data_IF_957873028572
#
_entry.id   IF_957873028572
#
_cell.length_a   1.000
_cell.length_b   1.000
_cell.length_c   1.000
_cell.angle_alpha   90.00
_cell.angle_beta   90.00
_cell.angle_gamma   90.00
#
_symmetry.space_group_name_H-M   'P 1'
#
loop_
_entity.id
_entity.type
_entity.pdbx_description
1 polymer ?
#
# COMPACT_ATOMS: atom_id res chain seq x y z
N UNK A 1 -1.60 -82.85 -8.61
CA UNK A 1 -0.56 -82.46 -8.26
C UNK A 1 -0.29 -81.39 -9.51
N UNK A 2 -0.01 -80.02 -8.79
CA UNK A 2 0.33 -78.74 -9.75
C UNK A 2 -0.07 -78.01 -9.62
N UNK A 3 -0.09 -76.74 -8.72
CA UNK A 3 -0.40 -75.14 -9.08
C UNK A 3 -0.11 -74.73 -8.13
N UNK A 4 1.12 -73.88 -7.03
CA UNK A 4 1.19 -73.45 -6.41
C UNK A 4 2.00 -71.88 -6.72
N UNK A 5 2.70 -71.92 -8.28
CA UNK A 5 3.50 -71.59 -8.83
C UNK A 5 3.13 -69.83 -9.65
N UNK A 6 1.71 -69.78 -9.43
CA UNK A 6 1.10 -68.72 -10.05
C UNK A 6 0.14 -67.94 -9.05
N UNK A 7 0.45 -68.31 -7.89
CA UNK A 7 0.45 -67.45 -6.55
C UNK A 7 1.38 -66.68 -6.24
N UNK A 8 2.33 -67.07 -6.85
CA UNK A 8 3.68 -66.25 -6.21
C UNK A 8 4.46 -65.10 -7.21
N UNK A 9 3.69 -64.77 -7.96
CA UNK A 9 3.83 -63.77 -9.17
C UNK A 9 2.51 -62.76 -8.90
N UNK A 10 1.97 -63.08 -8.31
CA UNK A 10 0.82 -62.19 -8.32
C UNK A 10 1.41 -61.46 -7.40
N UNK A 11 1.94 -62.08 -6.19
CA UNK A 11 2.40 -61.00 -5.16
C UNK A 11 3.65 -59.76 -4.99
N UNK A 12 3.87 -59.94 -5.99
CA UNK A 12 5.70 -59.32 -6.30
C UNK A 12 4.83 -58.44 -7.56
N UNK A 13 3.80 -58.21 -7.55
CA UNK A 13 4.03 -56.93 -8.57
C UNK A 13 2.62 -55.78 -7.34
N UNK A 14 2.53 -56.22 -6.48
CA UNK A 14 1.61 -55.32 -5.29
C UNK A 14 2.97 -54.83 -4.54
N UNK A 15 4.65 -54.83 -4.89
CA UNK A 15 5.30 -54.17 -3.93
C UNK A 15 6.04 -53.07 -4.51
N UNK A 16 5.70 -52.81 -5.90
CA UNK A 16 6.15 -52.01 -6.88
C UNK A 16 4.87 -50.55 -6.83
N UNK A 17 4.42 -50.85 -6.23
CA UNK A 17 3.42 -49.46 -6.17
C UNK A 17 3.50 -48.53 -4.89
N UNK A 18 4.55 -47.74 -4.64
CA UNK A 18 4.94 -47.20 -3.77
C UNK A 18 6.00 -46.45 -4.34
N UNK A 19 6.77 -45.43 -5.28
CA UNK A 19 7.49 -44.37 -5.23
C UNK A 19 6.86 -43.07 -4.97
N UNK A 20 6.45 -43.03 -4.53
CA UNK A 20 6.42 -41.55 -3.82
C UNK A 20 7.62 -40.91 -4.51
N UNK A 21 6.88 -40.15 -5.19
CA UNK A 21 7.32 -39.21 -6.03
C UNK A 21 7.68 -37.82 -5.19
N UNK A 22 9.20 -37.94 -4.55
CA UNK A 22 9.13 -37.47 -3.83
C UNK A 22 9.39 -35.57 -4.60
N UNK A 23 8.31 -34.84 -4.25
CA UNK A 23 8.36 -33.29 -5.03
C UNK A 23 9.91 -33.08 -5.00
N UNK A 24 10.32 -32.75 -5.78
CA UNK A 24 11.49 -32.38 -5.75
C UNK A 24 10.71 -30.97 -5.63
N UNK A 25 11.09 -30.30 -4.59
CA UNK A 25 10.83 -28.68 -3.69
C UNK A 25 11.83 -28.87 -3.94
N UNK A 26 13.07 -28.24 -5.29
CA UNK A 26 13.66 -27.93 -5.82
C UNK A 26 13.65 -26.11 -4.64
N UNK A 27 13.94 -26.47 -3.70
CA UNK A 27 14.49 -25.22 -2.90
C UNK A 27 15.62 -24.73 -4.20
N UNK A 28 15.34 -23.81 -4.86
CA UNK A 28 16.33 -22.82 -5.55
C UNK A 28 17.37 -22.44 -4.43
N UNK A 29 18.77 -23.17 -5.31
CA UNK A 29 19.68 -22.98 -3.73
C UNK A 29 19.67 -21.12 -3.18
N UNK A 30 19.55 -20.96 -2.44
CA UNK A 30 19.14 -19.71 -2.06
C UNK A 30 20.69 -18.67 -2.44
N UNK A 31 20.56 -18.14 -3.87
CA UNK A 31 21.55 -17.63 -4.36
C UNK A 31 21.21 -16.23 -3.67
N UNK A 32 22.51 -15.60 -3.06
CA UNK A 32 22.44 -14.61 -2.49
C UNK A 32 21.37 -13.41 -3.00
N UNK A 33 19.90 -13.25 -1.65
CA UNK A 33 19.22 -12.48 -2.21
C UNK A 33 19.31 -11.71 -2.79
N UNK A 34 19.13 -10.53 -3.38
CA UNK A 34 19.61 -9.21 -3.69
C UNK A 34 18.61 -8.05 -2.29
N UNK A 35 19.26 -7.25 -1.90
CA UNK A 35 18.20 -6.75 -0.55
C UNK A 35 17.52 -5.57 -1.41
N UNK A 36 16.23 -5.77 -1.11
CA UNK A 36 15.29 -5.14 -1.17
C UNK A 36 15.04 -4.14 -0.35
N UNK A 37 14.65 -2.74 -1.06
CA UNK A 37 14.26 -1.55 -0.02
C UNK A 37 12.88 -1.61 -0.40
N UNK A 38 11.83 -1.31 0.30
CA UNK A 38 10.10 -0.91 0.23
C UNK A 38 10.13 0.51 0.55
N UNK A 39 9.56 1.03 -0.16
CA UNK A 39 9.31 2.85 0.63
C UNK A 39 7.51 2.80 0.79
N UNK A 40 7.57 3.11 1.38
CA UNK A 40 6.01 3.45 1.87
C UNK A 40 5.46 4.62 3.55
N UNK A 41 4.20 4.92 3.52
CA UNK A 41 3.76 6.17 4.26
C UNK A 41 3.75 5.19 5.83
N UNK A 42 3.26 6.13 7.05
CA UNK A 42 3.19 5.43 7.90
C UNK A 42 1.59 5.49 8.06
N UNK A 43 0.91 4.19 7.50
CA UNK A 43 -0.13 4.38 7.20
C UNK A 43 -0.58 2.74 7.10
N UNK A 44 -1.97 2.15 8.04
CA UNK A 44 -2.39 0.69 7.81
C UNK A 44 -2.21 -0.10 7.03
N UNK A 45 -1.97 0.46 5.76
CA UNK A 45 -2.20 -0.29 4.15
C UNK A 45 -0.35 -0.99 4.40
N UNK A 46 0.51 -0.57 5.16
CA UNK A 46 2.11 -0.68 5.35
C UNK A 46 2.16 -1.63 6.58
N UNK A 47 0.87 -2.19 7.75
CA UNK A 47 0.90 -2.43 8.19
C UNK A 47 1.63 -4.26 8.33
N UNK A 48 1.41 -5.01 7.43
CA UNK A 48 1.65 -6.19 7.06
C UNK A 48 3.00 -6.42 7.42
N UNK A 49 3.74 -5.29 6.59
CA UNK A 49 5.25 -5.64 6.70
C UNK A 49 5.52 -5.32 7.72
N UNK A 50 5.80 -4.46 8.83
CA UNK A 50 5.54 -3.86 9.55
C UNK A 50 5.59 -4.81 10.49
N UNK A 51 4.69 -6.37 10.53
CA UNK A 51 4.35 -7.26 11.34
C UNK A 51 5.15 -8.36 11.03
N UNK A 52 5.45 -8.53 9.52
CA UNK A 52 6.25 -9.93 8.62
C UNK A 52 7.79 -9.56 9.85
N UNK A 53 8.35 -8.07 9.18
CA UNK A 53 9.13 -8.44 9.91
C UNK A 53 9.69 -7.69 11.39
N UNK A 54 8.41 -8.06 12.11
CA UNK A 54 8.86 -7.73 13.79
C UNK A 54 8.86 -9.64 14.12
N UNK A 55 7.92 -10.16 13.39
CA UNK A 55 7.60 -11.90 13.32
C UNK A 55 9.06 -12.60 13.00
N UNK A 56 9.86 -12.36 11.93
CA UNK A 56 10.99 -12.15 11.51
C UNK A 56 10.87 -13.40 10.12
N UNK A 57 9.60 -13.07 9.72
CA UNK A 57 9.11 -13.47 8.55
C UNK A 57 10.12 -13.30 7.82
N UNK A 58 10.73 -12.25 6.98
CA UNK A 58 11.60 -12.39 6.23
C UNK A 58 12.50 -13.00 6.67
N UNK A 59 13.59 -13.24 7.81
CA UNK A 59 14.50 -13.73 8.10
C UNK A 59 14.09 -15.49 7.47
N UNK A 60 13.02 -16.15 8.08
CA UNK A 60 12.34 -17.14 7.76
C UNK A 60 12.54 -17.55 6.39
N UNK A 61 12.32 -16.60 5.33
CA UNK A 61 12.18 -16.90 3.69
C UNK A 61 13.46 -16.35 3.40
N UNK A 62 14.68 -16.14 4.38
CA UNK A 62 15.65 -15.63 3.27
C UNK A 62 15.80 -14.20 2.68
N UNK A 63 14.77 -13.18 3.57
CA UNK A 63 14.60 -12.05 2.21
C UNK A 63 15.25 -10.90 3.37
N UNK A 64 16.08 -10.30 2.65
CA UNK A 64 16.25 -8.92 3.43
C UNK A 64 15.77 -7.77 2.95
N UNK A 65 14.61 -7.49 3.63
CA UNK A 65 14.36 -6.61 3.74
C UNK A 65 14.31 -5.20 3.93
N UNK A 66 14.73 -3.97 3.52
CA UNK A 66 14.65 -2.70 4.48
C UNK A 66 13.42 -1.86 4.19
N UNK A 67 12.72 -1.41 5.25
CA UNK A 67 11.51 -0.16 4.70
C UNK A 67 11.94 0.77 5.04
N UNK A 68 11.29 1.93 4.10
CA UNK A 68 11.66 2.96 4.09
C UNK A 68 10.64 3.74 4.64
N UNK A 69 10.35 4.87 5.44
CA UNK A 69 9.23 5.65 5.92
C UNK A 69 9.08 6.81 5.30
N UNK A 70 8.39 7.40 4.97
CA UNK A 70 7.92 9.11 4.09
C UNK A 70 7.03 9.27 4.37
N UNK A 71 6.91 10.57 4.73
CA UNK A 71 5.81 11.40 5.68
C UNK A 71 5.35 12.24 4.60
N UNK A 72 5.40 12.22 3.10
CA UNK A 72 5.09 13.11 2.01
C UNK A 72 4.86 11.71 1.12
N UNK A 73 3.75 11.68 0.12
CA UNK A 73 4.12 10.95 -0.96
C UNK A 73 4.57 11.66 -2.02
N UNK A 74 4.79 12.56 -2.09
CA UNK A 74 5.97 12.93 -3.29
C UNK A 74 7.10 12.80 -2.90
N UNK A 75 7.66 12.61 -1.97
CA UNK A 75 9.40 12.98 -1.50
C UNK A 75 9.42 11.36 -1.35
N UNK A 76 8.59 9.90 -1.42
CA UNK A 76 8.42 8.53 -1.75
C UNK A 76 8.73 8.38 -3.35
N UNK A 77 7.58 8.87 -3.61
CA UNK A 77 7.86 9.00 -5.42
C UNK A 77 9.26 9.43 -6.18
N UNK A 78 9.28 10.40 -5.52
CA UNK A 78 10.64 11.27 -5.86
C UNK A 78 12.26 10.11 -5.39
N UNK A 79 12.12 9.23 -4.30
CA UNK A 79 12.86 8.60 -4.13
C UNK A 79 12.68 6.93 -4.88
N UNK A 80 11.53 6.77 -5.47
CA UNK A 80 11.51 5.47 -6.20
C UNK A 80 11.92 5.75 -7.76
N UNK A 81 11.62 7.21 -8.12
CA UNK A 81 12.03 7.70 -9.60
C UNK A 81 13.77 7.82 -9.80
N UNK A 82 14.11 7.98 -8.24
CA UNK A 82 15.61 8.49 -8.34
C UNK A 82 16.59 7.12 -7.95
N UNK A 83 15.89 5.92 -7.64
CA UNK A 83 15.92 4.74 -7.92
C UNK A 83 16.55 4.50 -6.58
N UNK A 84 15.91 4.96 -5.12
CA UNK A 84 16.60 5.00 -3.76
C UNK A 84 16.01 3.85 -3.42
N UNK A 85 15.18 3.18 -4.34
CA UNK A 85 13.88 1.88 -3.47
C UNK A 85 13.83 1.04 -4.61
N UNK A 86 13.64 -0.11 -4.50
CA UNK A 86 12.83 -1.19 -5.43
C UNK A 86 11.56 -1.44 -5.96
N UNK A 87 11.08 -1.31 -4.65
CA UNK A 87 9.53 -0.85 -4.45
C UNK A 87 8.83 0.00 -3.94
N UNK A 88 6.94 0.14 -4.07
CA UNK A 88 6.66 1.03 -2.78
C UNK A 88 5.39 0.64 -2.56
N UNK A 89 4.83 1.10 -1.47
CA UNK A 89 3.26 1.30 -1.19
C UNK A 89 2.93 2.61 -1.86
N UNK A 90 1.94 2.42 -3.05
CA UNK A 90 1.56 3.70 -3.74
C UNK A 90 -0.28 3.36 -3.96
N UNK A 91 -0.82 4.85 -4.37
CA UNK A 91 -1.90 4.62 -4.91
C UNK A 91 -2.05 4.81 -6.17
N UNK A 92 -3.09 4.63 -6.63
CA UNK A 92 -3.57 4.44 -8.26
C UNK A 92 -3.03 6.01 -8.83
N UNK A 93 -3.71 7.25 -8.67
CA UNK A 93 -3.48 8.36 -9.13
C UNK A 93 -1.84 8.71 -8.86
N UNK A 94 -1.05 8.53 -7.77
CA UNK A 94 0.36 8.56 -8.02
C UNK A 94 0.97 8.16 -8.83
N UNK A 95 0.88 6.13 -9.22
CA UNK A 95 1.18 5.61 -9.91
C UNK A 95 1.02 5.92 -11.59
N UNK A 96 -0.50 6.40 -11.46
CA UNK A 96 -0.25 7.36 -13.05
C UNK A 96 0.39 8.24 -13.21
N UNK A 97 0.68 9.45 -12.51
CA UNK A 97 1.52 10.47 -12.70
C UNK A 97 2.82 9.51 -12.61
N UNK A 98 3.46 9.19 -12.20
CA UNK A 98 4.80 8.82 -12.35
C UNK A 98 5.12 8.24 -13.81
N UNK A 99 3.67 7.56 -14.22
CA UNK A 99 4.35 7.20 -15.56
C UNK A 99 3.59 8.02 -16.33
N UNK A 100 2.81 8.53 -16.37
CA UNK A 100 2.70 8.91 -17.38
C UNK A 100 3.36 10.57 -17.56
N UNK A 101 3.34 11.48 -16.54
CA UNK A 101 4.07 12.52 -16.45
C UNK A 101 5.68 12.36 -16.45
N UNK A 102 5.87 11.25 -15.51
CA UNK A 102 7.84 11.34 -15.49
C UNK A 102 8.40 10.61 -16.07
N UNK A 103 7.28 9.11 -17.05
CA UNK A 103 7.77 8.40 -17.43
C UNK A 103 8.67 7.22 -16.65
N UNK A 104 7.94 6.95 -15.73
CA UNK A 104 8.53 5.86 -14.82
C UNK A 104 7.71 4.21 -15.37
N UNK A 105 9.41 3.55 -15.26
CA UNK A 105 8.72 2.05 -15.75
C UNK A 105 8.32 1.68 -14.18
N UNK A 106 7.06 1.04 -14.54
CA UNK A 106 6.66 0.24 -13.01
C UNK A 106 5.18 -0.45 -13.44
N UNK A 107 5.55 -1.78 -12.64
CA UNK A 107 4.62 -2.51 -12.35
C UNK A 107 3.76 -3.24 -11.53
N UNK A 108 2.62 -2.89 -11.36
CA UNK A 108 1.62 -3.65 -9.63
C UNK A 108 2.06 -5.10 -9.76
N UNK A 109 2.60 -5.41 -8.39
CA UNK A 109 2.51 -6.73 -8.29
C UNK A 109 1.72 -6.77 -6.86
N UNK A 110 0.85 -6.15 -6.43
CA UNK A 110 0.27 -6.39 -6.00
C UNK A 110 -0.86 -5.35 -5.35
N UNK A 111 -2.59 -5.59 -4.84
CA UNK A 111 -3.57 -4.75 -4.77
C UNK A 111 -3.72 -4.66 -3.34
N UNK A 112 -3.96 -3.64 -2.39
CA UNK A 112 -4.12 -3.85 -0.98
C UNK A 112 -5.70 -2.85 -0.53
N UNK A 113 -6.79 -3.15 0.37
CA UNK A 113 -7.79 -2.17 0.73
C UNK A 113 -7.19 -1.28 1.74
N UNK A 114 -6.54 -0.12 1.25
CA UNK A 114 -6.28 1.13 1.74
C UNK A 114 -7.56 2.22 2.03
N UNK A 115 -7.98 2.96 2.59
CA UNK A 115 -8.79 3.56 2.47
C UNK A 115 -8.95 5.04 3.35
N UNK A 116 -9.27 6.47 2.97
CA UNK A 116 -8.98 7.79 3.46
C UNK A 116 -10.47 8.16 4.05
N UNK A 117 -10.65 9.05 5.40
CA UNK A 117 -11.66 9.71 5.53
C UNK A 117 -11.51 10.94 5.31
N UNK A 118 -12.65 11.87 4.71
CA UNK A 118 -12.61 12.92 5.06
C UNK A 118 -13.07 13.75 6.10
N UNK A 119 -11.91 14.49 6.72
CA UNK A 119 -12.01 15.02 8.28
C UNK A 119 -12.23 15.81 8.39
N UNK A 120 -13.06 17.10 8.61
CA UNK A 120 -12.98 18.66 8.85
C UNK A 120 -12.57 19.04 10.52
N UNK A 121 -12.07 20.06 10.20
CA UNK A 121 -12.04 20.76 11.57
C UNK A 121 -13.26 20.95 12.54
N UNK A 122 -12.95 20.54 14.06
CA UNK A 122 -14.12 21.04 14.95
C UNK A 122 -14.77 22.13 14.80
N UNK A 123 -13.93 23.44 14.45
CA UNK A 123 -14.48 24.41 14.39
C UNK A 123 -14.75 24.95 12.62
N UNK A 124 -14.19 24.51 12.05
CA UNK A 124 -15.16 24.69 10.24
C UNK A 124 -16.62 24.33 10.57
N UNK A 125 -17.60 23.98 11.74
CA UNK A 125 -19.34 23.63 11.38
C UNK A 125 -19.25 23.10 10.06
N UNK A 126 -18.75 22.18 9.13
CA UNK A 126 -19.33 21.70 8.21
C UNK A 126 -20.04 20.38 9.00
N UNK A 127 -21.25 20.17 7.99
CA UNK A 127 -21.80 19.40 8.61
C UNK A 127 -22.33 18.71 7.32
N UNK A 128 -22.33 19.56 5.66
CA UNK A 128 -22.56 19.42 4.92
C UNK A 128 -22.20 19.51 3.52
N UNK A 129 -21.90 18.52 2.42
CA UNK A 129 -21.33 19.02 1.67
C UNK A 129 -21.19 20.45 0.56
N UNK A 130 -21.99 21.19 0.83
CA UNK A 130 -22.30 22.05 0.08
C UNK A 130 -21.77 23.56 0.91
N UNK A 131 -21.46 23.43 2.22
CA UNK A 131 -20.49 24.01 3.10
C UNK A 131 -19.27 24.44 2.70
N UNK A 132 -18.28 23.52 1.99
CA UNK A 132 -17.25 23.79 1.56
C UNK A 132 -17.16 24.63 0.48
N UNK A 133 -17.73 25.60 0.21
CA UNK A 133 -17.33 26.73 -0.22
C UNK A 133 -17.12 27.57 0.28
N UNK A 134 -15.58 28.36 -0.12
CA UNK A 134 -14.90 29.48 1.03
C UNK A 134 -13.93 28.29 2.18
N UNK A 135 -13.82 27.33 1.82
CA UNK A 135 -13.12 26.91 2.91
C UNK A 135 -11.37 26.76 2.23
N UNK A 136 -10.68 26.07 3.58
CA UNK A 136 -9.48 25.62 3.22
C UNK A 136 -9.08 24.01 2.79
N UNK A 137 -9.41 23.98 1.94
CA UNK A 137 -9.38 21.83 1.91
C UNK A 137 -8.13 21.47 1.34
N UNK A 138 -7.10 21.22 2.41
CA UNK A 138 -5.64 20.96 2.29
C UNK A 138 -5.43 19.40 1.30
N UNK A 139 -4.70 19.50 0.10
CA UNK A 139 -4.54 18.34 -0.81
C UNK A 139 -2.96 18.06 -0.81
N UNK A 140 -2.58 17.11 -0.83
CA UNK A 140 -1.56 16.39 -1.94
C UNK A 140 -1.51 16.58 -3.19
N UNK A 141 -0.45 16.61 -3.78
CA UNK A 141 -1.15 17.01 -5.64
C UNK A 141 -0.60 15.65 -6.18
N UNK A 142 -1.02 15.45 -7.39
CA UNK A 142 -0.97 14.11 -7.86
C UNK A 142 -1.18 12.86 -7.55
N UNK A 143 -1.72 13.03 -6.09
CA UNK A 143 -2.02 11.43 -5.17
C UNK A 143 -3.88 11.58 -4.91
N UNK A 144 -3.86 10.24 -4.47
CA UNK A 144 -5.45 10.27 -4.30
C UNK A 144 -6.25 11.15 -3.20
N UNK A 145 -4.98 12.25 -2.57
CA UNK A 145 -5.90 13.12 -1.77
C UNK A 145 -6.61 14.10 -2.71
N UNK A 146 -5.75 14.23 -3.51
CA UNK A 146 -6.14 15.23 -4.64
C UNK A 146 -7.60 15.13 -5.30
N UNK A 147 -7.29 13.81 -6.01
CA UNK A 147 -8.19 13.26 -6.94
C UNK A 147 -9.49 12.86 -5.71
N UNK A 148 -9.61 12.29 -4.70
CA UNK A 148 -10.48 12.19 -3.72
C UNK A 148 -11.30 13.89 -3.34
N UNK A 149 -10.73 14.25 -3.35
CA UNK A 149 -11.26 16.12 -2.75
C UNK A 149 -11.43 16.41 -4.05
N UNK A 150 -11.10 16.49 -5.54
CA UNK A 150 -12.07 16.73 -6.53
C UNK A 150 -13.34 15.98 -6.76
N UNK A 151 -13.44 14.36 -6.65
CA UNK A 151 -14.55 13.95 -6.70
C UNK A 151 -15.65 14.28 -5.57
N UNK A 152 -15.66 14.62 -4.41
CA UNK A 152 -15.85 15.25 -3.66
C UNK A 152 -16.61 16.46 -3.61
N UNK A 153 -15.88 17.53 -4.22
CA UNK A 153 -16.37 18.74 -4.86
C UNK A 153 -16.82 18.10 -5.93
N UNK A 154 -17.16 17.82 -6.81
CA UNK A 154 -17.94 17.61 -8.32
C UNK A 154 -19.27 16.81 -7.95
N UNK A 155 -18.95 15.77 -6.94
CA UNK A 155 -20.47 15.24 -6.28
C UNK A 155 -21.07 16.50 -5.58
N UNK A 156 -20.74 17.39 -4.88
CA UNK A 156 -21.07 19.01 -4.11
C UNK A 156 -21.76 19.59 -5.00
N UNK A 157 -21.41 19.72 -6.37
CA UNK A 157 -21.60 20.76 -7.83
C UNK A 157 -20.56 21.62 -6.91
N UNK A 158 -19.69 21.89 -6.59
CA UNK A 158 -18.28 23.02 -6.02
C UNK A 158 -17.40 22.65 -7.14
N UNK A 159 -17.14 24.44 -7.97
CA UNK A 159 -16.06 24.49 -8.98
C UNK A 159 -14.95 24.45 -7.89
N UNK A 160 -13.38 24.67 -8.36
CA UNK A 160 -12.33 24.83 -7.59
C UNK A 160 -12.01 26.15 -7.28
N UNK A 161 -12.91 27.33 -8.75
CA UNK A 161 -12.75 28.69 -7.90
C UNK A 161 -13.48 28.96 -7.07
N UNK A 162 -14.40 28.02 -6.20
CA UNK A 162 -15.02 28.33 -5.09
C UNK A 162 -14.51 28.14 -3.62
N UNK A 163 -13.54 27.54 -3.61
CA UNK A 163 -12.40 27.23 -2.79
C UNK A 163 -11.34 27.31 -2.79
N UNK A 164 -10.26 27.00 -1.39
CA UNK A 164 -9.01 27.32 -1.48
C UNK A 164 -8.28 25.56 -1.04
N UNK A 165 -7.57 25.60 -2.11
CA UNK A 165 -6.86 24.32 -2.00
C UNK A 165 -5.26 23.83 -1.56
N UNK A 166 -4.59 24.66 -0.36
CA UNK A 166 -3.39 24.10 0.15
C UNK A 166 -2.35 23.60 -0.18
N UNK A 167 -1.61 23.20 -0.87
CA UNK A 167 -0.81 22.12 -0.87
C UNK A 167 -0.08 21.79 0.07
N UNK A 168 -0.68 20.73 1.00
CA UNK A 168 0.30 20.49 1.49
C UNK A 168 0.68 18.86 2.00
N UNK A 169 2.04 18.58 1.36
CA UNK A 169 2.22 16.67 0.96
C UNK A 169 2.37 16.62 2.31
N UNK A 170 2.92 17.18 3.30
CA UNK A 170 3.39 15.69 4.75
C UNK A 170 2.28 15.64 5.46
N UNK A 171 1.70 14.23 5.25
CA UNK A 171 0.40 13.74 6.56
C UNK A 171 0.68 14.54 8.25
N UNK A 172 2.14 13.89 8.83
CA UNK A 172 1.72 14.75 9.83
C UNK A 172 1.42 16.38 9.89
N UNK A 173 1.59 16.76 9.08
CA UNK A 173 1.35 18.26 9.25
C UNK A 173 0.34 18.70 8.60
N UNK A 174 -0.38 17.82 7.63
CA UNK A 174 -2.07 17.93 7.39
C UNK A 174 -3.25 17.67 9.18
N UNK A 175 -2.43 16.69 9.42
CA UNK A 175 -3.21 16.13 11.08
C UNK A 175 -3.04 17.26 11.52
N UNK A 176 -1.80 17.83 11.61
CA UNK A 176 -1.50 18.63 12.56
C UNK A 176 -2.21 20.49 12.40
N UNK A 177 -2.35 20.43 11.21
CA UNK A 177 -3.18 21.63 10.84
C UNK A 177 -4.48 21.68 10.97
N UNK A 178 -5.01 20.24 10.96
CA UNK A 178 -6.79 20.34 11.19
C UNK A 178 -6.84 20.09 12.72
N UNK A 179 -5.92 19.59 13.62
CA UNK A 179 -6.26 19.56 14.84
C UNK A 179 -6.23 21.02 15.31
N UNK A 180 -5.13 22.06 14.77
CA UNK A 180 -5.08 23.51 15.32
C UNK A 180 -6.30 24.44 14.39
N UNK A 181 -7.26 24.05 13.62
CA UNK A 181 -8.12 25.01 12.63
C UNK A 181 -7.01 25.32 11.58
N UNK A 182 -6.21 25.19 11.46
CA UNK A 182 -5.38 26.33 10.59
C UNK A 182 -5.70 25.67 8.77
N UNK A 183 -6.58 24.43 8.80
CA UNK A 183 -7.07 24.35 7.76
C UNK A 183 -8.55 23.69 8.16
N UNK A 184 -9.70 23.74 7.33
CA UNK A 184 -11.11 23.53 7.48
C UNK A 184 -11.29 21.87 7.26
N UNK A 185 -10.76 21.49 5.94
CA UNK A 185 -10.70 19.89 6.04
C UNK A 185 -9.62 19.15 5.28
N UNK A 186 -9.57 17.90 5.09
CA UNK A 186 -8.87 16.96 4.55
C UNK A 186 -8.96 15.98 4.35
N UNK A 187 -8.52 14.99 3.25
CA UNK A 187 -8.88 13.79 3.49
C UNK A 187 -7.51 13.04 4.47
N UNK A 188 -7.28 12.27 4.99
CA UNK A 188 -6.81 11.12 5.91
C UNK A 188 -6.65 9.91 5.78
N UNK A 189 -5.73 8.73 5.61
CA UNK A 189 -5.78 7.78 6.11
C UNK A 189 -5.43 7.33 7.77
N UNK A 190 -5.48 6.15 7.87
CA UNK A 190 -5.53 5.58 8.98
C UNK A 190 -4.03 5.64 9.34
N UNK A 191 -3.45 5.64 10.69
CA UNK A 191 -4.06 6.03 11.77
C UNK A 191 -4.46 7.62 11.70
N UNK A 192 -3.99 8.67 11.50
CA UNK A 192 -3.94 9.71 11.07
C UNK A 192 -5.40 10.37 11.18
N UNK A 193 -6.24 9.54 10.56
CA UNK A 193 -7.52 9.67 10.63
C UNK A 193 -8.63 9.43 12.11
N UNK A 194 -8.19 8.66 12.33
CA UNK A 194 -8.29 7.74 13.93
C UNK A 194 -7.65 9.05 14.70
N UNK A 195 -6.88 9.37 14.83
CA UNK A 195 -6.14 10.72 15.90
C UNK A 195 -7.13 11.79 15.67
N UNK A 196 -7.23 12.49 14.49
CA UNK A 196 -7.38 13.51 14.61
C UNK A 196 -9.31 13.37 14.37
N UNK A 197 -9.71 12.48 15.04
CA UNK A 197 -11.33 12.26 15.01
C UNK A 197 -11.50 12.33 16.94
N UNK A 198 -10.21 12.10 17.97
CA UNK A 198 -9.95 12.19 18.80
C UNK A 198 -9.76 13.12 19.68
#
# INVERSE_FOLDING_TARGET
MKRPILFFWFILFFLYSCQSKKGDSSFLPLTELQPLTLGMMPTLDGLPFHIAKTQGIYDSLGLDLTILSFNSANDRDAAFQTRKMDGMITDYPSAVALQAIHHTDLGFILKNDGYFCFIVSKESNINQLEQLKEKNIAVSRNTVIEYATDQLLSKAGIKHAEINMPEIGQLPLRLQMLQYNQIDASFLPDPAASIAMN
#
